data_IF_715521057811
#
_entry.id   IF_715521057811
#
_cell.length_a   1.000
_cell.length_b   1.000
_cell.length_c   1.000
_cell.angle_alpha   90.00
_cell.angle_beta   90.00
_cell.angle_gamma   90.00
#
_symmetry.space_group_name_H-M   'P 1'
#
loop_
_entity.id
_entity.type
_entity.pdbx_description
1 polymer ?
#
# COMPACT_ATOMS: atom_id res chain seq x y z
N UNK A 1 -10.19 9.78 -17.12
CA UNK A 1 -9.81 8.67 -16.40
C UNK A 1 -8.53 9.28 -15.35
N UNK A 2 -9.16 8.93 -14.67
CA UNK A 2 -7.91 9.64 -13.41
C UNK A 2 -6.82 8.49 -13.55
N UNK A 3 -5.84 9.40 -13.79
CA UNK A 3 -4.56 8.43 -13.49
C UNK A 3 -4.46 8.01 -11.99
N UNK A 4 -3.28 7.38 -11.76
CA UNK A 4 -2.64 6.51 -10.83
C UNK A 4 -1.91 7.51 -9.85
N UNK A 5 -2.56 7.96 -8.72
CA UNK A 5 -2.16 8.87 -8.19
C UNK A 5 -0.65 8.94 -7.90
N UNK A 6 0.37 9.93 -7.97
CA UNK A 6 1.40 10.19 -7.88
C UNK A 6 2.40 9.26 -6.77
N UNK A 7 1.99 9.46 -5.64
CA UNK A 7 2.26 8.84 -4.64
C UNK A 7 2.29 7.49 -4.86
N UNK A 8 1.85 6.74 -5.50
CA UNK A 8 2.21 4.96 -5.48
C UNK A 8 2.65 5.24 -6.72
N UNK A 9 2.56 5.71 -8.04
CA UNK A 9 3.56 5.62 -9.06
C UNK A 9 4.94 5.65 -8.64
N UNK A 10 5.41 6.89 -8.40
CA UNK A 10 6.61 6.99 -7.50
C UNK A 10 7.43 5.98 -6.85
N UNK A 11 6.58 5.60 -5.65
CA UNK A 11 6.53 4.61 -5.09
C UNK A 11 6.73 3.23 -5.91
N UNK A 12 6.32 2.76 -6.62
CA UNK A 12 6.38 1.70 -7.26
C UNK A 12 7.51 1.54 -8.46
N UNK A 13 7.42 2.86 -8.34
CA UNK A 13 8.72 2.96 -10.19
C UNK A 13 9.85 2.84 -9.30
N UNK A 14 10.30 3.01 -8.08
CA UNK A 14 11.38 3.46 -7.46
C UNK A 14 11.98 2.55 -6.70
N UNK A 15 11.30 1.65 -6.15
CA UNK A 15 11.55 0.34 -5.33
C UNK A 15 11.02 -0.87 -6.17
N UNK A 16 11.94 -1.71 -6.00
CA UNK A 16 11.73 -3.42 -6.52
C UNK A 16 11.13 -4.09 -5.50
N UNK A 17 10.27 -4.97 -6.05
CA UNK A 17 9.36 -6.13 -5.14
C UNK A 17 8.20 -5.81 -4.39
N UNK A 18 7.60 -4.92 -4.53
CA UNK A 18 6.92 -3.58 -3.90
C UNK A 18 5.20 -4.51 -4.18
N UNK A 19 4.82 -4.89 -3.22
CA UNK A 19 3.60 -5.92 -2.97
C UNK A 19 2.33 -4.79 -2.72
N UNK A 20 0.93 -5.20 -2.75
CA UNK A 20 -0.22 -4.13 -2.24
C UNK A 20 -1.24 -4.72 -1.38
N UNK A 21 -1.76 -4.03 -0.81
CA UNK A 21 -2.11 -4.83 0.47
C UNK A 21 -4.06 -4.06 -0.25
N UNK A 22 -4.95 -4.40 -0.78
CA UNK A 22 -6.49 -3.82 -0.66
C UNK A 22 -7.25 -4.04 0.40
N UNK A 23 -7.88 -3.00 1.29
CA UNK A 23 -8.37 -3.06 2.32
C UNK A 23 -9.40 -2.45 2.42
N UNK A 24 -10.97 -3.11 2.53
CA UNK A 24 -12.28 -2.20 2.68
C UNK A 24 -12.84 -1.16 4.07
N UNK A 25 -12.20 0.21 4.20
CA UNK A 25 -12.26 0.51 5.33
C UNK A 25 -13.23 1.18 5.75
N UNK A 26 -14.19 1.29 4.84
CA UNK A 26 -15.10 2.18 5.25
C UNK A 26 -16.73 1.55 4.16
N UNK A 27 -17.40 2.44 4.49
CA UNK A 27 -18.82 2.12 3.35
C UNK A 27 -18.11 1.72 1.90
N UNK A 28 -17.81 2.93 1.48
CA UNK A 28 -16.94 3.37 -0.02
C UNK A 28 -15.85 3.62 0.14
N UNK A 29 -15.30 3.25 1.21
CA UNK A 29 -13.47 3.61 0.63
C UNK A 29 -13.09 2.53 1.06
N UNK A 30 -11.89 2.17 0.03
CA UNK A 30 -10.95 1.35 -0.31
C UNK A 30 -9.31 1.58 0.00
N UNK A 31 -8.56 1.31 0.63
CA UNK A 31 -7.28 1.17 0.97
C UNK A 31 -6.60 0.94 0.00
N UNK A 32 -5.50 1.36 -0.59
CA UNK A 32 -4.51 0.24 -1.51
C UNK A 32 -2.90 0.97 -0.75
N UNK A 33 -2.19 0.03 -0.05
CA UNK A 33 -1.05 0.14 0.67
C UNK A 33 -0.31 -0.46 -0.55
N UNK A 34 0.68 0.14 -0.68
CA UNK A 34 2.25 -0.38 -1.39
C UNK A 34 3.07 -0.55 -0.03
N UNK A 35 4.11 -1.95 -0.12
CA UNK A 35 4.89 -1.67 0.81
C UNK A 35 5.95 -2.69 -0.01
N UNK A 36 7.07 -1.74 0.34
CA UNK A 36 8.98 -2.52 -0.49
C UNK A 36 9.35 -3.36 0.63
N UNK A 37 10.30 -4.13 0.30
CA UNK A 37 10.74 -4.91 1.07
C UNK A 37 11.43 -4.89 2.42
N UNK A 38 11.59 -3.48 2.32
CA UNK A 38 12.04 -2.99 4.08
C UNK A 38 11.06 -2.48 4.93
N UNK A 39 9.43 -2.89 4.44
CA UNK A 39 8.82 -2.51 5.39
C UNK A 39 8.37 -1.06 4.90
N UNK A 40 8.94 -0.47 4.51
CA UNK A 40 8.28 0.98 3.80
C UNK A 40 7.05 1.13 3.29
N UNK A 41 6.11 2.08 3.17
CA UNK A 41 5.02 1.46 2.97
C UNK A 41 4.10 3.25 2.16
N UNK A 42 3.40 3.01 1.56
CA UNK A 42 2.45 4.14 0.94
C UNK A 42 0.61 4.22 1.08
N UNK A 43 0.37 4.98 1.17
CA UNK A 43 -1.33 4.36 1.08
C UNK A 43 -2.32 5.53 0.18
N UNK A 44 -3.26 5.31 -0.19
CA UNK A 44 -4.07 6.43 -1.02
C UNK A 44 -5.69 5.34 -1.17
N UNK A 45 -6.54 6.05 -1.34
CA UNK A 45 -7.44 5.69 -0.93
C UNK A 45 -8.57 5.64 -2.19
N UNK A 46 -9.37 4.71 -2.31
CA UNK A 46 -10.04 4.40 -3.82
C UNK A 46 -11.61 4.13 -3.63
N UNK A 47 -12.54 4.87 -4.45
CA UNK A 47 -13.85 4.51 -3.84
C UNK A 47 -14.02 3.02 -4.47
N UNK A 48 -13.65 1.74 -5.03
CA UNK A 48 -14.17 0.88 -4.67
C UNK A 48 -12.95 0.24 -5.54
N UNK A 49 -13.14 -1.25 -4.94
CA UNK A 49 -11.91 -1.99 -5.14
C UNK A 49 -11.41 -2.33 -6.46
N UNK A 50 -12.50 -2.23 -7.60
CA UNK A 50 -11.80 -2.50 -8.94
C UNK A 50 -11.07 -1.44 -9.49
N UNK A 51 -11.63 0.12 -9.06
CA UNK A 51 -10.27 1.24 -9.78
C UNK A 51 -9.26 0.79 -8.50
N UNK A 52 -8.97 0.43 -7.39
CA UNK A 52 -7.85 0.10 -6.85
C UNK A 52 -6.97 -1.15 -7.19
N UNK A 53 -7.76 -2.48 -7.65
CA UNK A 53 -7.29 -3.61 -8.55
C UNK A 53 -7.00 -3.00 -9.88
N UNK A 54 -7.28 -2.27 -10.08
CA UNK A 54 -6.88 -1.72 -11.75
C UNK A 54 -5.50 -0.73 -11.75
N UNK A 55 -5.42 0.07 -10.87
CA UNK A 55 -4.23 0.57 -10.15
C UNK A 55 -2.69 -0.30 -9.82
N UNK A 56 -3.20 -1.47 -8.87
CA UNK A 56 -1.96 -2.56 -8.89
C UNK A 56 -1.58 -3.21 -10.02
N UNK A 57 -2.47 -3.27 -11.23
CA UNK A 57 -2.39 -3.86 -12.67
C UNK A 57 -1.44 -2.92 -13.56
N UNK A 58 -2.35 -1.63 -13.66
CA UNK A 58 -1.41 -0.78 -14.03
C UNK A 58 0.22 -0.52 -13.94
N UNK A 59 0.37 -0.39 -12.22
CA UNK A 59 1.80 -0.27 -11.61
C UNK A 59 2.93 -1.94 -11.84
N UNK A 60 1.89 -2.72 -12.27
CA UNK A 60 2.17 -4.34 -12.45
C UNK A 60 2.94 -4.44 -10.62
N UNK A 61 2.05 -4.26 -10.01
CA UNK A 61 2.95 -4.97 -8.19
C UNK A 61 1.22 -5.53 -8.29
N UNK A 62 2.04 -6.97 -7.21
CA UNK A 62 1.23 -7.87 -6.61
C UNK A 62 0.06 -7.54 -5.63
N UNK A 63 -1.39 -7.75 -5.72
CA UNK A 63 -2.45 -7.19 -5.01
C UNK A 63 -2.99 -8.28 -3.94
N UNK A 64 -3.15 -7.93 -2.67
CA UNK A 64 -3.62 -9.39 -1.72
C UNK A 64 -4.75 -8.37 -1.42
N UNK A 65 -5.82 -9.02 -0.82
CA UNK A 65 -7.15 -9.15 -0.32
C UNK A 65 -6.60 -9.11 1.26
N UNK A 66 -6.96 -7.58 1.61
CA UNK A 66 -6.96 -7.61 2.92
C UNK A 66 -5.36 -8.29 3.27
N UNK A 67 -4.96 -8.27 4.70
CA UNK A 67 -3.69 -8.73 5.33
C UNK A 67 -3.75 -10.49 5.01
N UNK A 68 -3.95 -10.92 4.06
CA UNK A 68 -3.99 -12.27 3.82
C UNK A 68 -2.48 -13.06 4.04
N UNK A 69 -1.51 -11.93 3.94
CA UNK A 69 0.11 -12.39 3.41
C UNK A 69 0.33 -11.57 4.46
N UNK A 70 0.70 -12.67 5.76
CA UNK A 70 1.32 -12.13 7.26
C UNK A 70 2.45 -11.76 7.01
N UNK A 71 3.50 -11.89 5.98
CA UNK A 71 5.20 -11.36 5.20
C UNK A 71 4.76 -10.02 5.56
N UNK A 72 3.91 -9.45 4.57
CA UNK A 72 3.87 -8.08 4.36
C UNK A 72 3.57 -7.39 5.35
N UNK A 73 2.59 -7.88 7.02
CA UNK A 73 2.10 -7.49 7.58
C UNK A 73 3.24 -6.96 9.14
N UNK A 74 4.10 -8.12 8.39
CA UNK A 74 5.18 -8.44 9.71
C UNK A 74 6.64 -7.61 8.72
N UNK A 75 6.54 -7.15 7.74
CA UNK A 75 7.47 -6.26 7.49
C UNK A 75 7.23 -4.69 7.83
N UNK A 76 5.93 -4.84 7.53
CA UNK A 76 5.64 -3.03 8.10
C UNK A 76 5.73 -3.27 9.86
N UNK A 77 5.40 -3.89 10.42
CA UNK A 77 5.83 -4.33 11.74
C UNK A 77 6.67 -3.75 12.42
N UNK A 78 7.47 -4.50 11.94
CA UNK A 78 9.14 -4.40 11.88
C UNK A 78 9.67 -3.25 11.58
N UNK A 79 9.20 -2.35 10.25
CA UNK A 79 9.71 -0.87 10.21
C UNK A 79 8.90 -0.11 11.69
N UNK A 80 7.87 0.17 11.69
CA UNK A 80 6.84 1.18 12.61
C UNK A 80 8.12 0.70 13.80
N UNK A 81 8.23 -0.24 14.47
CA UNK A 81 8.97 -0.61 15.45
C UNK A 81 10.28 0.00 15.26
N UNK A 82 10.64 -0.23 14.25
CA UNK A 82 12.31 0.68 14.26
C UNK A 82 12.16 1.92 14.16
N UNK A 83 10.82 2.83 13.77
CA UNK A 83 10.94 3.89 13.46
C UNK A 83 10.23 4.88 14.83
N UNK A 84 10.12 3.91 15.52
CA UNK A 84 9.89 4.82 16.79
C UNK A 84 8.86 4.95 17.07
N UNK A 85 8.06 5.49 18.14
CA UNK A 85 6.95 5.80 18.14
C UNK A 85 6.85 7.06 17.50
N UNK A 86 7.27 7.42 17.85
CA UNK A 86 6.47 8.74 17.64
C UNK A 86 5.74 8.83 16.76
N UNK A 87 5.32 8.72 16.30
CA UNK A 87 4.86 8.58 15.06
C UNK A 87 5.48 9.12 13.82
N UNK A 88 5.71 8.61 14.21
CA UNK A 88 6.77 8.70 12.87
C UNK A 88 5.85 8.21 11.68
N UNK A 89 4.82 7.51 12.48
CA UNK A 89 4.14 7.10 11.84
C UNK A 89 3.50 7.73 11.26
N UNK A 90 3.19 8.48 11.51
CA UNK A 90 2.57 9.09 10.51
C UNK A 90 2.79 9.52 9.65
N UNK A 91 3.04 9.55 9.20
CA UNK A 91 3.44 9.75 8.95
C UNK A 91 2.28 10.05 7.64
N UNK A 92 1.54 10.48 7.91
CA UNK A 92 0.76 10.40 8.05
C UNK A 92 0.97 10.55 7.38
#
# INVERSE_FOLDING_TARGET
MSGIPWTLRSFAQLRPEVEAVIQHVGRETWDLLLIDVTGLWVREEFPTSDEARRACRTLGVRAHDGWDEPRLARRMNARDHWNTPDGQRRAR
#
